data_IF_940368740392
#
_entry.id   IF_940368740392
#
_cell.length_a   1.000
_cell.length_b   1.000
_cell.length_c   1.000
_cell.angle_alpha   90.00
_cell.angle_beta   90.00
_cell.angle_gamma   90.00
#
_symmetry.space_group_name_H-M   'P 1'
#
loop_
_entity.id
_entity.type
_entity.pdbx_description
1 polymer ?
#
# COMPACT_ATOMS: atom_id res chain seq x y z
N UNK A 1 -8.64 -2.83 16.89
CA UNK A 1 -8.43 -2.03 15.45
C UNK A 1 -8.07 -0.79 15.26
N UNK A 2 -8.70 0.01 15.71
CA UNK A 2 -8.30 1.77 15.79
C UNK A 2 -6.94 2.47 16.14
N UNK A 3 -6.01 1.29 16.08
CA UNK A 3 -5.03 2.04 16.36
C UNK A 3 -3.68 1.41 15.45
N UNK A 4 -4.07 1.10 13.48
CA UNK A 4 -3.43 0.42 13.25
C UNK A 4 -2.97 1.65 12.08
N UNK A 5 -1.97 2.16 11.75
CA UNK A 5 -1.55 3.02 10.37
C UNK A 5 -1.46 1.97 9.32
N UNK A 6 -1.95 2.55 8.20
CA UNK A 6 -1.44 1.39 6.59
C UNK A 6 -0.56 2.82 5.60
N UNK A 7 0.27 1.80 5.43
CA UNK A 7 1.35 2.69 4.55
C UNK A 7 0.94 1.90 2.96
N UNK A 8 0.46 2.25 2.20
CA UNK A 8 0.60 2.01 0.84
C UNK A 8 1.48 2.13 0.17
N UNK A 9 2.38 1.59 -0.74
CA UNK A 9 3.36 1.65 -1.61
C UNK A 9 2.92 2.12 -3.09
N UNK A 10 3.15 3.02 -3.34
CA UNK A 10 1.88 3.35 -4.82
C UNK A 10 3.20 3.97 -5.73
N UNK A 11 4.64 3.95 -5.35
CA UNK A 11 5.48 4.57 -6.28
C UNK A 11 5.94 3.60 -7.50
N UNK A 12 5.75 2.51 -7.67
CA UNK A 12 6.01 1.44 -8.46
C UNK A 12 6.38 2.28 -10.01
N UNK A 13 7.19 2.49 -11.30
CA UNK A 13 6.92 2.71 -12.32
C UNK A 13 6.11 2.03 -13.31
N UNK A 14 5.90 0.89 -13.10
CA UNK A 14 5.06 0.26 -13.80
C UNK A 14 5.66 -0.31 -15.49
N UNK A 15 6.96 -0.43 -15.76
CA UNK A 15 7.76 -0.22 -17.11
C UNK A 15 7.37 -1.56 -18.09
N UNK A 16 6.62 -2.89 -17.32
CA UNK A 16 5.56 -4.23 -17.97
C UNK A 16 4.94 -3.40 -18.61
N UNK A 17 3.96 -2.64 -18.07
CA UNK A 17 2.71 -1.86 -18.64
C UNK A 17 2.62 -0.57 -19.80
N UNK A 18 4.10 -0.83 -20.37
CA UNK A 18 4.04 0.41 -21.46
C UNK A 18 3.28 0.16 -23.02
N UNK A 19 2.44 0.77 -23.10
CA UNK A 19 2.81 2.06 -23.01
C UNK A 19 1.99 2.49 -21.85
N UNK A 20 0.43 1.82 -21.34
CA UNK A 20 0.16 2.41 -20.54
C UNK A 20 0.03 3.53 -19.25
N UNK A 21 1.54 3.29 -18.73
CA UNK A 21 1.81 3.88 -17.44
C UNK A 21 3.11 4.74 -18.49
N UNK A 22 2.99 5.38 -19.47
CA UNK A 22 3.94 6.52 -20.24
C UNK A 22 3.77 7.70 -19.41
N UNK A 23 2.26 7.72 -18.85
CA UNK A 23 1.88 9.42 -18.57
C UNK A 23 1.06 8.60 -17.27
N UNK A 24 0.98 7.69 -16.42
CA UNK A 24 0.15 7.68 -15.12
C UNK A 24 1.11 6.37 -14.31
N UNK A 25 1.41 6.76 -13.25
CA UNK A 25 1.59 5.04 -12.01
C UNK A 25 0.82 4.14 -12.58
N UNK A 26 1.36 3.04 -11.83
CA UNK A 26 0.64 1.77 -12.40
C UNK A 26 -0.53 1.59 -11.40
N UNK A 27 -0.56 1.94 -9.93
CA UNK A 27 -1.93 2.24 -9.28
C UNK A 27 -2.36 3.01 -9.86
N UNK A 28 -2.62 3.74 -10.96
CA UNK A 28 -3.68 5.10 -11.15
C UNK A 28 -3.98 3.98 -12.76
N UNK A 29 -3.72 3.11 -13.21
CA UNK A 29 -4.32 2.62 -14.63
C UNK A 29 -5.87 2.10 -14.33
N UNK A 30 -6.68 2.24 -15.08
CA UNK A 30 -8.37 2.23 -15.37
C UNK A 30 -8.59 0.55 -15.39
N UNK A 31 -9.05 0.08 -14.94
CA UNK A 31 -9.82 -1.23 -14.48
C UNK A 31 -11.08 -1.26 -14.84
N UNK A 32 -11.86 -2.50 -14.94
CA UNK A 32 -13.12 -2.64 -15.59
C UNK A 32 -14.12 -1.28 -15.22
N UNK A 33 -13.57 -0.50 -16.23
CA UNK A 33 -14.66 0.19 -16.74
C UNK A 33 -14.38 1.96 -15.98
N UNK A 34 -14.63 1.62 -14.61
CA UNK A 34 -15.16 3.17 -13.99
C UNK A 34 -13.63 2.90 -12.57
N UNK A 35 -12.99 2.28 -12.31
CA UNK A 35 -12.00 1.36 -11.15
C UNK A 35 -10.45 2.14 -11.82
N UNK A 36 -9.83 2.08 -11.06
CA UNK A 36 -8.45 2.23 -10.87
C UNK A 36 -7.65 0.87 -9.84
N UNK A 37 -6.97 0.35 -10.59
CA UNK A 37 -5.84 -0.42 -9.51
C UNK A 37 -5.66 -0.52 -8.09
N UNK A 38 -5.87 0.41 -7.71
CA UNK A 38 -5.65 1.08 -6.41
C UNK A 38 -6.70 1.10 -5.18
N UNK A 39 -8.28 1.12 -6.43
CA UNK A 39 -9.25 1.30 -5.50
C UNK A 39 -9.55 -0.21 -4.90
N UNK A 40 -9.07 -1.08 -5.22
CA UNK A 40 -9.13 -2.70 -4.94
C UNK A 40 -8.68 -2.56 -3.51
N UNK A 41 -7.22 -2.14 -3.38
CA UNK A 41 -6.45 -1.88 -2.03
C UNK A 41 -6.93 -1.39 -1.27
N UNK A 42 -7.90 -0.20 -1.43
CA UNK A 42 -8.39 1.28 -0.71
C UNK A 42 -9.94 0.30 0.04
N UNK A 43 -10.54 -0.53 -1.01
CA UNK A 43 -11.50 -0.80 -0.59
C UNK A 43 -11.41 -1.92 0.23
N UNK A 44 -10.49 -2.72 0.27
CA UNK A 44 -10.28 -3.81 0.71
C UNK A 44 -9.69 -3.55 2.50
N UNK A 45 -9.29 -2.26 2.65
CA UNK A 45 -8.65 -1.55 3.89
C UNK A 45 -9.48 -1.21 4.37
N UNK A 46 -10.76 -0.43 3.75
CA UNK A 46 -12.08 0.33 4.46
C UNK A 46 -12.82 -0.65 4.77
N UNK A 47 -13.42 -1.29 3.60
CA UNK A 47 -14.04 -2.74 4.28
C UNK A 47 -13.96 -3.76 5.71
N UNK A 48 -12.76 -3.28 5.87
CA UNK A 48 -11.95 -4.12 6.54
C UNK A 48 -11.81 -3.25 7.91
N UNK A 49 -12.22 -1.89 8.18
CA UNK A 49 -11.94 -1.09 8.93
C UNK A 49 -10.75 -0.30 9.39
N UNK A 50 -9.63 -0.08 8.56
CA UNK A 50 -8.76 0.41 8.27
C UNK A 50 -9.10 1.51 7.79
N UNK A 51 -9.12 2.91 8.77
CA UNK A 51 -9.47 4.26 7.92
C UNK A 51 -8.22 5.26 7.54
N UNK A 52 -6.66 4.88 8.33
CA UNK A 52 -5.71 6.01 8.77
C UNK A 52 -4.76 5.52 7.73
N UNK A 53 -4.99 5.94 6.48
CA UNK A 53 -3.79 5.25 5.18
C UNK A 53 -3.32 6.15 4.81
N UNK A 54 -1.88 6.49 4.75
CA UNK A 54 -0.89 7.19 3.98
C UNK A 54 -0.38 6.42 2.45
N UNK A 55 -0.47 6.74 1.75
CA UNK A 55 -0.27 6.40 0.03
C UNK A 55 0.82 7.05 -0.19
N UNK A 56 2.14 6.40 -0.40
CA UNK A 56 3.64 6.54 -0.74
C UNK A 56 3.83 6.68 -2.43
N UNK A 57 3.51 8.01 -3.24
CA UNK A 57 3.94 8.07 -4.67
C UNK A 57 5.04 8.73 -4.75
N UNK A 58 5.55 8.22 -5.97
CA UNK A 58 7.05 8.86 -6.62
C UNK A 58 6.95 9.17 -7.60
N UNK A 59 6.63 8.41 -8.90
CA UNK A 59 6.42 8.40 -10.54
C UNK A 59 4.93 8.69 -10.63
N UNK A 60 5.16 9.97 -11.86
CA UNK A 60 3.87 10.11 -12.21
C UNK A 60 2.49 10.15 -11.61
N UNK A 61 2.68 10.57 -10.51
CA UNK A 61 1.62 10.50 -9.41
C UNK A 61 0.29 11.80 -9.64
N UNK A 62 0.15 12.39 -10.28
CA UNK A 62 -0.90 13.73 -10.71
C UNK A 62 -1.89 13.27 -10.98
N UNK A 63 -2.28 12.10 -12.04
CA UNK A 63 -3.20 11.67 -12.34
C UNK A 63 -4.10 10.51 -10.82
N UNK A 64 -3.60 9.87 -9.97
CA UNK A 64 -3.33 9.03 -9.09
C UNK A 64 -4.08 10.11 -8.27
N UNK A 65 -3.28 11.25 -7.71
CA UNK A 65 -3.27 12.47 -6.65
C UNK A 65 -4.77 12.84 -6.80
N UNK A 66 -5.26 13.48 -8.51
CA UNK A 66 -6.64 13.72 -8.46
C UNK A 66 -7.55 12.60 -8.26
N UNK A 67 -6.87 11.20 -8.84
CA UNK A 67 -8.33 10.08 -8.53
C UNK A 67 -8.43 10.30 -6.73
N UNK A 68 -7.18 10.21 -6.03
CA UNK A 68 -8.09 10.19 -4.60
C UNK A 68 -8.39 10.98 -4.23
N UNK A 69 -8.25 12.25 -4.45
CA UNK A 69 -8.98 13.81 -3.80
C UNK A 69 -10.14 13.55 -4.56
N UNK A 70 -10.65 13.12 -5.48
CA UNK A 70 -12.29 12.96 -5.95
C UNK A 70 -13.07 11.89 -5.32
N UNK A 71 -12.48 10.62 -5.64
CA UNK A 71 -13.17 9.42 -5.11
C UNK A 71 -12.63 9.10 -3.76
N UNK A 72 -11.94 9.55 -2.95
CA UNK A 72 -11.47 8.85 -1.94
C UNK A 72 -11.06 9.78 -0.25
N UNK A 73 -12.24 10.62 -0.37
CA UNK A 73 -12.65 11.70 0.59
C UNK A 73 -13.28 10.85 1.74
N UNK A 74 -12.57 11.06 2.78
CA UNK A 74 -12.98 10.31 4.38
C UNK A 74 -13.07 11.52 5.53
N UNK A 75 -13.98 11.18 6.59
CA UNK A 75 -14.52 12.24 7.48
C UNK A 75 -13.22 12.65 8.24
N UNK A 76 -12.24 13.40 8.30
CA UNK A 76 -11.00 13.82 9.31
C UNK A 76 -11.52 13.93 10.66
N UNK A 77 -12.79 14.65 10.79
CA UNK A 77 -13.22 14.62 11.95
C UNK A 77 -13.20 13.41 13.08
N UNK A 78 -13.64 12.47 12.49
CA UNK A 78 -13.44 10.91 13.37
C UNK A 78 -11.80 10.52 13.02
N UNK A 79 -10.78 11.04 12.71
CA UNK A 79 -9.25 10.65 12.58
C UNK A 79 -9.61 9.50 11.56
N UNK A 80 -10.34 9.66 9.96
CA UNK A 80 -10.30 9.02 9.22
C UNK A 80 -9.67 9.91 7.94
N UNK A 81 -9.03 9.15 7.01
CA UNK A 81 -7.94 9.42 5.93
C UNK A 81 -7.54 8.52 5.07
N UNK A 82 -6.99 9.24 3.89
CA UNK A 82 -6.67 9.01 2.78
C UNK A 82 -6.18 10.12 2.31
N UNK A 83 -4.61 10.28 2.75
CA UNK A 83 -3.79 10.73 2.59
C UNK A 83 -2.35 10.77 1.58
N UNK A 84 -2.34 11.23 -0.25
CA UNK A 84 -1.25 11.02 -0.79
C UNK A 84 0.16 12.06 -0.15
N UNK A 85 0.65 10.99 0.47
CA UNK A 85 2.42 11.39 0.74
C UNK A 85 3.39 11.19 -0.65
N UNK A 86 4.06 12.42 -1.48
CA UNK A 86 4.70 12.17 -1.99
C UNK A 86 6.27 12.28 -1.91
N UNK A 87 7.30 11.69 -2.75
CA UNK A 87 8.56 11.43 -1.97
C UNK A 87 8.88 13.03 -1.68
N UNK A 88 9.68 13.14 -0.45
CA UNK A 88 10.17 14.24 -0.50
C UNK A 88 11.39 14.33 -0.28
N UNK A 89 12.18 13.49 -0.72
CA UNK A 89 13.95 13.16 -0.33
C UNK A 89 14.29 13.47 0.85
N UNK A 90 13.76 12.78 1.99
CA UNK A 90 13.83 13.52 3.54
C UNK A 90 14.88 13.14 4.11
N UNK A 91 15.53 11.87 3.19
CA UNK A 91 16.90 11.43 4.17
C UNK A 91 18.26 12.01 3.46
N UNK A 92 17.92 12.88 2.13
CA UNK A 92 19.09 13.77 1.49
C UNK A 92 18.44 13.94 -0.04
N UNK A 93 18.85 14.20 -0.91
CA UNK A 93 18.92 14.38 -2.41
C UNK A 93 18.43 13.44 -2.92
N UNK A 94 17.76 12.14 -2.69
CA UNK A 94 17.09 10.89 -3.51
C UNK A 94 16.16 10.65 -3.50
N UNK A 95 15.75 10.44 -4.52
CA UNK A 95 14.27 9.67 -4.25
C UNK A 95 14.44 8.20 -3.57
N UNK A 96 13.42 7.92 -3.35
CA UNK A 96 13.18 6.31 -2.84
C UNK A 96 13.95 5.30 -3.47
N UNK A 97 14.89 4.56 -2.88
CA UNK A 97 15.83 3.69 -3.39
C UNK A 97 14.79 2.43 -3.47
N UNK A 98 14.08 2.27 -3.03
CA UNK A 98 12.85 0.92 -3.18
C UNK A 98 11.93 0.84 -1.92
N UNK A 99 10.89 -0.08 -1.90
CA UNK A 99 10.02 -0.03 -0.80
C UNK A 99 10.68 0.23 0.84
N UNK A 100 11.41 -0.34 1.10
CA UNK A 100 11.53 -0.24 3.12
C UNK A 100 11.99 1.33 2.57
N UNK A 101 13.03 1.89 2.04
CA UNK A 101 13.22 3.18 1.99
C UNK A 101 12.32 4.10 1.53
N UNK A 102 11.42 3.75 0.95
CA UNK A 102 9.97 5.03 0.88
C UNK A 102 9.65 4.83 2.60
N UNK A 103 9.45 3.83 2.96
CA UNK A 103 8.80 3.90 4.64
C UNK A 103 9.86 4.65 5.54
N UNK A 104 11.22 3.91 5.41
CA UNK A 104 11.99 4.78 6.16
C UNK A 104 11.87 6.31 5.86
N UNK A 105 12.00 6.95 4.77
CA UNK A 105 12.46 8.12 4.88
C UNK A 105 11.06 9.03 5.30
N UNK A 106 9.89 7.38 5.70
CA UNK A 106 8.76 8.88 5.97
C UNK A 106 8.23 8.56 7.73
N UNK A 107 9.10 8.00 8.16
CA UNK A 107 8.93 7.72 9.85
C UNK A 107 8.43 8.43 10.61
N UNK A 108 8.79 9.74 10.30
CA UNK A 108 7.95 10.86 10.90
C UNK A 108 6.57 10.69 11.05
N UNK A 109 5.75 10.28 9.95
CA UNK A 109 4.26 10.37 10.10
C UNK A 109 3.85 8.77 10.58
N UNK A 110 4.78 7.74 10.56
CA UNK A 110 4.51 6.69 12.15
C UNK A 110 4.81 7.10 13.48
N UNK A 111 5.63 8.02 13.61
CA UNK A 111 5.86 8.60 14.72
C UNK A 111 4.62 9.67 15.26
N UNK A 112 4.41 10.79 14.25
CA UNK A 112 3.32 11.60 14.58
C UNK A 112 2.17 10.67 14.77
N UNK A 113 1.87 9.54 14.31
CA UNK A 113 0.51 9.05 14.55
C UNK A 113 0.53 8.28 15.66
N UNK A 114 1.79 7.85 16.15
CA UNK A 114 1.87 6.78 17.14
C UNK A 114 0.80 5.74 17.33
N UNK A 115 0.89 4.72 16.28
CA UNK A 115 -0.19 3.61 15.79
C UNK A 115 0.50 2.59 17.01
N UNK A 116 -0.11 1.63 17.23
CA UNK A 116 -0.10 0.15 17.96
C UNK A 116 0.02 -0.72 16.61
N UNK A 117 0.06 -0.89 15.10
CA UNK A 117 0.56 -1.63 14.12
C UNK A 117 0.53 -0.68 13.06
N UNK A 118 1.74 -1.19 12.64
CA UNK A 118 2.14 -0.69 10.97
C UNK A 118 1.45 -2.03 10.47
N UNK A 119 0.53 -1.05 8.98
CA UNK A 119 0.40 -2.39 8.03
C UNK A 119 0.55 -1.58 6.61
N UNK A 120 1.63 -2.44 5.71
CA UNK A 120 2.17 -2.43 4.42
C UNK A 120 1.65 -2.94 3.32
N UNK A 121 0.96 -2.65 2.35
CA UNK A 121 0.31 -2.55 1.01
C UNK A 121 0.53 -2.27 -0.10
N UNK A 122 0.87 -2.97 -0.91
CA UNK A 122 1.41 -2.96 -2.50
C UNK A 122 0.14 -2.20 -2.88
N UNK A 123 -0.05 -0.74 -3.30
CA UNK A 123 -1.29 -0.60 -4.31
C UNK A 123 -1.00 -0.81 -5.99
N UNK A 124 -0.49 -1.64 -6.13
CA UNK A 124 -0.61 -1.85 -7.74
C UNK A 124 -1.52 -3.31 -8.16
N UNK A 125 -1.53 -4.17 -7.07
CA UNK A 125 -2.60 -5.75 -7.61
C UNK A 125 -4.20 -5.36 -7.42
N UNK A 126 -4.62 -6.76 -8.05
CA UNK A 126 -6.01 -6.32 -7.92
C UNK A 126 -6.26 -7.63 -7.22
N UNK A 127 -6.97 -7.44 -5.89
CA UNK A 127 -6.96 -8.78 -5.04
C UNK A 127 -8.86 -8.05 -4.48
N UNK A 128 -9.15 -9.21 -3.56
CA UNK A 128 -10.14 -9.29 -2.58
C UNK A 128 -9.86 -9.72 -1.23
N UNK A 129 -9.61 -9.15 -0.27
CA UNK A 129 -8.72 -9.60 1.35
C UNK A 129 -9.94 -8.69 2.17
N UNK A 130 -10.26 -9.80 3.20
CA UNK A 130 -10.21 -9.51 4.54
C UNK A 130 -9.04 -9.51 5.47
N UNK A 131 -8.59 -7.86 5.44
CA UNK A 131 -7.32 -7.63 6.44
C UNK A 131 -7.84 -7.65 7.76
N UNK A 132 -8.89 -7.89 8.41
CA UNK A 132 -9.22 -8.19 9.64
C UNK A 132 -8.46 -9.58 10.08
N UNK A 133 -8.67 -10.17 9.34
CA UNK A 133 -8.35 -11.81 9.16
C UNK A 133 -6.64 -11.71 9.58
N UNK A 134 -5.80 -11.00 9.01
CA UNK A 134 -4.49 -11.34 8.78
C UNK A 134 -4.14 -10.36 10.18
N UNK A 135 -4.98 -9.82 10.46
CA UNK A 135 -4.58 -8.10 11.38
C UNK A 135 -4.80 -9.45 12.79
N UNK A 136 -5.70 -9.76 13.03
CA UNK A 136 -6.64 -11.28 13.96
C UNK A 136 -4.87 -11.93 14.31
N UNK A 137 -4.76 -12.87 13.12
CA UNK A 137 -3.74 -13.47 12.52
C UNK A 137 -2.28 -13.25 13.56
N UNK A 138 -2.14 -11.85 13.25
CA UNK A 138 -0.94 -11.36 13.83
C UNK A 138 -0.97 -11.09 15.08
N UNK A 139 -2.56 -10.77 15.99
CA UNK A 139 -2.31 -10.56 17.13
C UNK A 139 -2.04 -12.33 18.20
N UNK A 140 -3.03 -13.04 17.48
CA UNK A 140 -2.71 -14.49 17.85
C UNK A 140 -1.76 -14.89 17.97
N UNK A 141 -0.74 -14.75 17.30
CA UNK A 141 0.42 -15.44 17.05
C UNK A 141 1.28 -14.60 17.81
N UNK A 142 1.48 -13.33 18.00
CA UNK A 142 1.93 -12.37 19.41
C UNK A 142 3.10 -12.02 17.84
N UNK A 143 3.38 -12.62 16.94
CA UNK A 143 4.48 -11.88 15.74
C UNK A 143 5.31 -10.46 15.58
N UNK A 144 6.36 -10.63 15.62
CA UNK A 144 7.22 -9.57 15.00
C UNK A 144 6.48 -9.17 13.72
N UNK A 145 6.63 -9.88 12.80
CA UNK A 145 6.20 -9.39 10.99
C UNK A 145 5.35 -11.02 11.13
N UNK A 146 3.94 -9.92 10.13
CA UNK A 146 2.99 -11.27 9.56
C UNK A 146 3.46 -10.82 8.17
N UNK A 147 3.73 -11.66 6.90
CA UNK A 147 3.46 -11.91 5.47
C UNK A 147 2.08 -12.80 5.16
N UNK A 148 1.81 -12.12 4.55
CA UNK A 148 0.78 -12.89 3.12
C UNK A 148 1.43 -13.21 2.11
N UNK A 149 1.10 -14.36 2.03
CA UNK A 149 1.71 -15.23 0.77
C UNK A 149 0.47 -15.87 0.01
N UNK A 150 0.96 -16.21 -1.17
CA UNK A 150 -0.09 -17.47 -2.10
C UNK A 150 0.65 -18.16 -2.77
N UNK A 151 0.36 -19.28 -2.63
CA UNK A 151 0.90 -20.58 -3.27
C UNK A 151 0.85 -20.15 -5.19
N UNK A 152 2.15 -20.33 -5.94
CA UNK A 152 2.25 -20.16 -7.32
C UNK A 152 3.12 -21.47 -7.53
N UNK A 153 2.83 -21.51 -9.09
CA UNK A 153 3.85 -23.09 -9.56
C UNK A 153 4.87 -22.40 -9.79
N UNK A 154 6.08 -23.24 -9.37
CA UNK A 154 7.53 -23.23 -9.51
C UNK A 154 7.87 -22.13 -10.60
N UNK A 155 7.32 -22.73 -11.58
CA UNK A 155 8.02 -22.31 -12.68
C UNK A 155 7.69 -20.37 -12.89
N UNK A 156 6.50 -20.32 -11.98
CA UNK A 156 5.94 -18.64 -11.80
C UNK A 156 7.20 -18.23 -10.50
N UNK A 157 7.12 -19.16 -9.86
CA UNK A 157 8.45 -18.25 -8.26
C UNK A 157 9.25 -17.47 -8.49
N UNK A 158 10.27 -17.24 -10.05
CA UNK A 158 11.16 -16.58 -9.98
C UNK A 158 10.81 -14.77 -10.27
N UNK A 159 9.60 -14.40 -10.67
CA UNK A 159 8.71 -13.33 -10.28
C UNK A 159 8.60 -12.87 -8.78
N UNK A 160 8.63 -13.36 -7.84
CA UNK A 160 8.27 -13.08 -6.19
C UNK A 160 9.09 -13.72 -5.18
N UNK A 161 8.74 -13.21 -3.95
CA UNK A 161 9.40 -13.88 -2.73
C UNK A 161 9.06 -15.16 -2.50
N UNK A 162 10.01 -15.70 -2.41
CA UNK A 162 9.88 -17.45 -1.78
C UNK A 162 9.68 -17.12 -0.36
N UNK A 163 8.88 -17.52 0.21
CA UNK A 163 9.44 -17.93 2.18
C UNK A 163 9.17 -19.60 1.86
N UNK A 164 10.13 -19.84 3.12
CA UNK A 164 9.78 -21.07 3.80
C UNK A 164 9.75 -21.21 4.98
N UNK A 165 8.37 -21.74 5.27
CA UNK A 165 7.92 -22.25 6.27
C UNK A 165 7.69 -23.03 6.93
N UNK A 166 8.20 -23.04 8.58
CA UNK A 166 8.45 -24.10 9.10
C UNK A 166 6.73 -25.31 9.16
N UNK A 167 6.56 -26.45 10.03
CA UNK A 167 5.69 -27.26 9.94
C UNK A 167 4.49 -26.48 10.70
N UNK A 168 5.04 -25.77 11.28
CA UNK A 168 3.82 -24.97 12.83
C UNK A 168 2.95 -24.02 12.24
#
# INVERSE_FOLDING_TARGET
MNQTLVMVLAGGRGSRLEPLTSIRAKPAVTFGGKYRIIDFVLSNLVNSGLFKIKILTQFKSNSLNKHLHDAWHMNRAYGQYVDPVPAQMATGERWYQGTADAIYQNLNLVYDEDPVRLAVFGGDHIYKMDVREKLAYHCEKESDVTISAIPVPIDQATSFGVIEVDED
#
